data_IF_045073604408
#
_entry.id   IF_045073604408
#
_cell.length_a   1.000
_cell.length_b   1.000
_cell.length_c   1.000
_cell.angle_alpha   90.00
_cell.angle_beta   90.00
_cell.angle_gamma   90.00
#
_symmetry.space_group_name_H-M   'P 1'
#
loop_
_entity.id
_entity.type
_entity.pdbx_description
1 polymer ?
#
# COMPACT_ATOMS: atom_id res chain seq x y z
N UNK A 1 23.36 1.50 0.52
CA UNK A 1 22.80 2.46 1.19
C UNK A 1 22.18 3.34 0.72
N UNK A 2 20.67 3.03 1.37
CA UNK A 2 19.70 4.34 0.58
C UNK A 2 19.82 5.55 0.87
N UNK A 3 19.62 6.15 -0.68
CA UNK A 3 19.34 8.03 -0.67
C UNK A 3 18.88 8.63 0.12
N UNK A 4 18.54 9.83 0.16
CA UNK A 4 17.98 10.70 1.03
C UNK A 4 16.45 10.66 0.18
N UNK A 5 16.60 10.48 -1.13
CA UNK A 5 15.34 10.11 -1.89
C UNK A 5 14.64 9.59 -1.60
N UNK A 6 15.18 7.90 -1.95
CA UNK A 6 14.74 6.93 -1.34
C UNK A 6 13.93 6.47 -0.28
N UNK A 7 15.11 7.60 1.08
CA UNK A 7 14.11 7.75 2.59
C UNK A 7 12.70 8.37 2.71
N UNK A 8 12.68 9.38 1.68
CA UNK A 8 12.15 10.32 1.20
C UNK A 8 10.35 9.79 1.05
N UNK A 9 10.57 9.17 -0.55
CA UNK A 9 9.94 8.31 -1.10
C UNK A 9 9.37 6.95 -0.55
N UNK A 10 10.10 6.03 0.96
CA UNK A 10 9.33 5.09 1.75
C UNK A 10 8.57 6.02 2.51
N UNK A 11 8.72 7.03 3.63
CA UNK A 11 7.53 7.71 4.57
C UNK A 11 6.51 8.10 3.66
N UNK A 12 6.90 8.74 2.40
CA UNK A 12 5.08 8.99 1.76
C UNK A 12 4.25 7.75 0.84
N UNK A 13 5.80 6.77 0.89
CA UNK A 13 4.55 5.37 0.30
C UNK A 13 3.88 5.05 2.01
N UNK A 14 4.60 4.63 2.56
CA UNK A 14 4.44 4.58 4.24
C UNK A 14 2.80 4.99 5.04
N UNK A 15 3.20 6.20 4.56
CA UNK A 15 1.99 7.40 5.23
C UNK A 15 0.79 7.28 4.36
N UNK A 16 0.39 7.27 3.00
CA UNK A 16 -0.11 7.38 1.84
C UNK A 16 -0.86 5.51 1.79
N UNK A 17 -0.14 4.71 2.31
CA UNK A 17 -0.78 3.27 2.32
C UNK A 17 -1.52 2.52 3.72
N UNK A 18 -0.71 3.01 4.90
CA UNK A 18 -1.40 3.06 6.41
C UNK A 18 -2.29 3.86 6.49
N UNK A 19 -2.45 4.91 6.55
CA UNK A 19 -3.22 6.17 6.79
C UNK A 19 -4.88 5.41 6.18
N UNK A 20 -5.21 5.20 4.66
CA UNK A 20 -5.98 4.87 4.37
C UNK A 20 -6.44 2.88 4.90
N UNK A 21 -5.41 2.19 5.04
CA UNK A 21 -5.56 1.15 5.59
C UNK A 21 -5.81 1.26 6.78
N UNK A 22 -5.79 2.44 8.04
CA UNK A 22 -6.29 1.99 9.19
C UNK A 22 -7.53 2.74 8.91
N UNK A 23 -8.22 3.48 8.07
CA UNK A 23 -9.77 3.70 7.84
C UNK A 23 -10.77 2.74 7.47
N UNK A 24 -9.68 1.79 6.84
CA UNK A 24 -10.69 0.93 5.71
C UNK A 24 -11.30 -0.05 6.76
N UNK A 25 -9.49 -0.62 7.68
CA UNK A 25 -9.78 -1.42 8.52
C UNK A 25 -10.81 -1.62 9.73
N UNK A 26 -11.53 -0.35 9.61
CA UNK A 26 -12.24 0.18 10.78
C UNK A 26 -11.41 0.31 12.09
N UNK A 27 -10.23 0.85 12.18
CA UNK A 27 -9.16 0.88 12.93
C UNK A 27 -9.68 2.84 13.75
N UNK A 28 -9.84 3.26 13.00
CA UNK A 28 -10.58 4.79 13.48
C UNK A 28 -11.94 5.09 12.64
N UNK A 29 -12.76 4.81 13.16
CA UNK A 29 -13.87 4.62 12.27
C UNK A 29 -14.69 6.13 12.44
N UNK A 30 -14.43 7.00 13.21
CA UNK A 30 -14.93 8.16 13.47
C UNK A 30 -14.55 9.50 12.33
N UNK A 31 -13.39 8.76 11.92
CA UNK A 31 -12.55 9.24 10.77
C UNK A 31 -12.12 8.82 9.37
N UNK A 32 -13.39 7.94 8.84
CA UNK A 32 -13.50 7.36 7.75
C UNK A 32 -14.65 8.44 7.07
N UNK A 33 -14.04 8.99 6.13
CA UNK A 33 -14.68 10.32 6.09
C UNK A 33 -14.77 9.81 3.98
N UNK A 34 -14.19 8.96 3.40
CA UNK A 34 -14.16 9.47 2.34
C UNK A 34 -14.83 7.34 2.19
N UNK A 35 -15.58 7.44 0.24
CA UNK A 35 -15.19 5.85 0.04
C UNK A 35 -14.51 5.19 -0.04
N UNK A 36 -14.87 3.78 -0.07
CA UNK A 36 -13.34 2.89 -0.20
C UNK A 36 -12.59 3.52 -1.76
N UNK A 37 -13.54 3.67 -2.77
CA UNK A 37 -12.82 4.17 -4.00
C UNK A 37 -11.34 5.88 -3.94
N UNK A 38 -12.14 6.34 -2.64
CA UNK A 38 -11.42 7.81 -2.32
C UNK A 38 -10.56 7.29 -1.61
N UNK A 39 -10.57 6.40 -0.90
CA UNK A 39 -9.13 5.81 -0.12
C UNK A 39 -8.23 5.30 -0.89
N UNK A 40 -8.38 4.38 -1.87
CA UNK A 40 -7.25 3.80 -3.24
C UNK A 40 -7.29 4.37 -3.88
N UNK A 41 -7.64 5.87 -4.35
CA UNK A 41 -7.30 7.04 -4.76
C UNK A 41 -5.99 7.35 -4.05
N UNK A 42 -6.11 7.37 -2.58
CA UNK A 42 -5.01 8.75 -2.10
C UNK A 42 -4.12 7.48 -1.83
N UNK A 43 -4.37 5.94 -1.59
CA UNK A 43 -3.14 4.88 -1.50
C UNK A 43 -2.36 4.85 -2.76
N UNK A 44 -2.99 4.83 -3.91
CA UNK A 44 -2.45 4.58 -5.04
C UNK A 44 -1.80 6.07 -5.87
N UNK A 45 -2.08 6.93 -5.76
CA UNK A 45 -1.41 8.54 -5.77
C UNK A 45 -0.28 8.35 -4.83
N UNK A 46 -0.37 8.46 -3.47
CA UNK A 46 0.54 8.91 -2.71
C UNK A 46 1.58 8.03 -3.35
N UNK A 47 1.44 6.63 -2.99
CA UNK A 47 2.40 5.43 -3.51
C UNK A 47 3.03 5.73 -5.13
N UNK A 48 2.37 6.09 -6.13
CA UNK A 48 2.44 6.65 -7.19
C UNK A 48 3.41 7.57 -7.20
N UNK A 49 3.77 8.82 -6.76
CA UNK A 49 4.72 9.58 -6.17
C UNK A 49 5.48 9.31 -5.11
N UNK A 50 5.43 8.90 -4.41
CA UNK A 50 6.40 8.11 -4.01
C UNK A 50 7.37 6.51 -4.86
N UNK A 51 6.82 6.14 -5.49
CA UNK A 51 7.54 5.51 -6.43
C UNK A 51 8.54 6.36 -7.46
N UNK A 52 7.84 7.45 -8.42
CA UNK A 52 8.14 8.24 -9.24
C UNK A 52 9.12 9.07 -8.21
N UNK A 53 9.44 9.66 -7.11
CA UNK A 53 10.33 9.83 -6.57
C UNK A 53 11.88 8.62 -6.19
N UNK A 54 11.26 7.70 -6.27
CA UNK A 54 12.44 6.78 -5.71
C UNK A 54 12.94 5.91 -7.13
N UNK A 55 12.51 6.32 -8.10
CA UNK A 55 13.75 6.18 -9.39
C UNK A 55 13.78 6.90 -10.57
N UNK A 56 14.83 7.11 -11.26
CA UNK A 56 14.84 8.05 -12.07
C UNK A 56 14.23 7.78 -13.53
N UNK A 57 13.37 6.41 -13.37
CA UNK A 57 12.68 6.17 -14.34
C UNK A 57 11.49 6.52 -14.04
N UNK A 58 10.83 7.63 -13.95
CA UNK A 58 9.57 8.42 -13.07
C UNK A 58 8.37 7.45 -13.06
N UNK A 59 8.24 7.47 -15.00
CA UNK A 59 6.89 6.94 -15.12
C UNK A 59 6.34 5.57 -14.90
N UNK A 60 7.77 4.63 -14.96
CA UNK A 60 7.49 3.00 -14.42
C UNK A 60 7.33 3.03 -13.08
N UNK A 61 8.29 4.11 -12.33
CA UNK A 61 8.00 4.49 -10.62
C UNK A 61 7.26 4.37 -10.47
N UNK A 62 6.29 5.41 -10.84
CA UNK A 62 4.57 5.50 -10.65
C UNK A 62 3.78 4.96 -10.77
N UNK A 63 3.74 3.97 -12.23
CA UNK A 63 2.67 2.80 -11.88
C UNK A 63 3.09 2.21 -11.23
N UNK A 64 4.48 1.04 -10.97
CA UNK A 64 4.72 0.20 -10.01
C UNK A 64 4.30 0.78 -8.71
N UNK A 65 4.42 1.61 -7.92
CA UNK A 65 3.94 2.32 -6.87
C UNK A 65 2.66 2.43 -6.58
N UNK A 66 2.00 3.00 -7.90
CA UNK A 66 0.61 2.98 -7.78
C UNK A 66 0.03 2.13 -7.72
N UNK A 67 0.63 0.26 -8.27
CA UNK A 67 -0.03 -0.82 -8.15
C UNK A 67 0.59 -1.49 -6.64
N UNK A 68 1.94 -1.19 -5.79
CA UNK A 68 2.08 -1.08 -4.40
C UNK A 68 0.32 -0.65 -3.63
N UNK A 69 0.26 0.73 -3.68
CA UNK A 69 -0.60 1.40 -2.85
C UNK A 69 -2.05 0.64 -3.09
N UNK A 70 -2.82 0.11 -4.20
CA UNK A 70 -3.51 -0.67 -4.45
C UNK A 70 -3.39 -1.80 -4.06
N UNK A 71 -2.78 -2.61 -3.88
CA UNK A 71 -2.23 -3.93 -3.98
C UNK A 71 -2.68 -4.04 -2.13
N UNK A 72 -1.76 -3.30 -1.37
CA UNK A 72 -1.63 -2.69 -0.12
C UNK A 72 -3.43 -2.99 0.56
N UNK A 73 -4.38 -2.05 -0.08
CA UNK A 73 -5.63 -1.90 0.51
C UNK A 73 -6.32 -2.97 0.15
N UNK A 74 -6.38 -3.50 -1.21
CA UNK A 74 -6.98 -5.00 -1.69
C UNK A 74 -6.59 -6.18 -1.06
N UNK A 75 -4.93 -6.19 -0.74
CA UNK A 75 -4.87 -7.52 0.08
C UNK A 75 -5.16 -7.01 1.54
N UNK A 76 -5.01 -5.87 1.97
CA UNK A 76 -5.64 -5.77 3.56
C UNK A 76 -6.95 -6.43 3.56
N UNK A 77 -8.03 -5.84 2.70
CA UNK A 77 -9.59 -6.13 2.26
C UNK A 77 -9.32 -7.41 2.03
N UNK A 78 -9.05 -8.35 0.93
CA UNK A 78 -9.26 -9.41 0.77
C UNK A 78 -8.75 -10.49 2.20
N UNK A 79 -7.82 -10.24 3.01
CA UNK A 79 -7.36 -10.91 4.12
C UNK A 79 -8.59 -10.64 5.67
N UNK A 80 -9.22 -9.46 5.82
CA UNK A 80 -10.06 -9.32 6.29
C UNK A 80 -11.36 -10.24 5.83
N UNK A 81 -11.61 -10.07 4.87
CA UNK A 81 -12.61 -11.04 4.30
C UNK A 81 -12.76 -12.32 4.53
N UNK A 82 -11.47 -12.63 3.74
CA UNK A 82 -11.16 -13.97 4.17
C UNK A 82 -11.44 -14.72 5.38
N UNK A 83 -10.79 -14.16 6.16
CA UNK A 83 -10.61 -14.43 7.82
C UNK A 83 -12.34 -14.56 8.59
N UNK A 84 -13.30 -13.50 8.24
CA UNK A 84 -13.91 -13.30 8.87
C UNK A 84 -15.14 -14.59 8.90
N UNK A 85 -14.74 -15.05 7.11
CA UNK A 85 -15.76 -16.00 6.83
C UNK A 85 -14.91 -17.27 7.09
N UNK A 86 -13.58 -17.54 7.76
CA UNK A 86 -13.00 -18.54 7.86
C UNK A 86 -13.32 -19.31 9.41
N UNK A 87 -13.15 -17.66 10.07
CA UNK A 87 -13.29 -17.80 11.53
C UNK A 87 -13.98 -17.66 12.61
N UNK A 88 -15.40 -17.28 11.49
CA UNK A 88 -16.12 -16.26 12.40
C UNK A 88 -15.71 -15.15 13.32
N UNK A 89 -14.58 -14.71 13.58
CA UNK A 89 -14.35 -13.70 14.44
C UNK A 89 -13.53 -12.46 14.38
N UNK A 90 -14.29 -11.51 14.58
CA UNK A 90 -14.04 -10.58 14.76
C UNK A 90 -12.78 -9.46 15.19
N UNK A 91 -11.75 -10.51 15.98
CA UNK A 91 -10.90 -9.87 16.97
C UNK A 91 -9.41 -10.39 16.04
N UNK A 92 -8.70 -9.44 15.76
CA UNK A 92 -7.50 -9.16 14.62
C UNK A 92 -6.23 -9.48 15.18
N UNK A 93 -5.41 -9.63 15.09
CA UNK A 93 -4.35 -9.58 15.38
C UNK A 93 -3.68 -8.50 14.41
N UNK A 94 -2.57 -7.71 15.00
CA UNK A 94 -2.04 -6.64 14.10
C UNK A 94 -1.02 -7.54 12.83
N UNK A 95 -0.49 -8.24 13.86
CA UNK A 95 0.75 -8.77 12.30
C UNK A 95 -0.38 -9.35 10.98
N UNK A 96 -1.61 -9.76 11.68
CA UNK A 96 -2.04 -10.54 10.43
C UNK A 96 -2.81 -9.75 9.21
N UNK A 97 -3.31 -8.22 9.63
CA UNK A 97 -3.48 -7.52 8.65
C UNK A 97 -2.22 -6.82 8.17
N UNK A 98 -1.03 -6.71 8.33
CA UNK A 98 0.38 -6.63 8.09
C UNK A 98 0.50 -7.55 6.93
N UNK A 99 0.00 -8.69 7.33
CA UNK A 99 0.95 -9.99 6.07
C UNK A 99 -0.07 -9.98 5.05
N UNK A 100 -1.27 -9.12 4.97
CA UNK A 100 -2.79 -9.13 4.26
C UNK A 100 -2.40 -7.99 3.34
N UNK A 101 -1.69 -7.24 4.04
CA UNK A 101 -1.35 -5.63 2.79
C UNK A 101 -0.18 -5.96 2.23
N UNK A 102 1.20 -7.18 2.65
CA UNK A 102 2.60 -7.27 2.22
C UNK A 102 2.08 -7.84 1.47
N UNK A 103 1.12 -9.04 1.50
CA UNK A 103 0.88 -9.79 0.07
C UNK A 103 0.42 -9.45 -1.16
N UNK A 104 -0.36 -8.30 -0.48
CA UNK A 104 -1.54 -7.35 -1.49
C UNK A 104 0.05 -6.65 -2.53
N UNK A 105 0.80 -6.35 -2.21
CA UNK A 105 1.71 -5.06 -2.12
C UNK A 105 2.94 -6.00 -3.65
N UNK A 106 2.87 -7.82 -3.40
CA UNK A 106 3.87 -8.20 -3.76
C UNK A 106 4.37 -7.60 -5.26
N UNK A 107 3.10 -7.89 -5.93
CA UNK A 107 2.84 -7.27 -7.50
C UNK A 107 3.43 -6.15 -8.05
N UNK A 108 3.26 -5.02 -6.98
CA UNK A 108 3.85 -3.90 -7.14
C UNK A 108 5.18 -3.76 -6.79
N UNK A 109 5.62 -4.46 -6.05
CA UNK A 109 6.97 -4.83 -5.69
C UNK A 109 8.21 -5.65 -6.65
N UNK A 110 7.33 -6.34 -7.12
CA UNK A 110 8.11 -7.44 -8.47
C UNK A 110 8.17 -6.49 -9.69
N UNK A 111 7.32 -5.46 -10.11
CA UNK A 111 7.46 -4.47 -11.26
C UNK A 111 8.20 -2.96 -10.65
N UNK A 112 8.35 -2.99 -9.60
CA UNK A 112 9.37 -1.79 -9.29
C UNK A 112 10.26 -2.67 -9.15
N UNK A 113 10.82 -3.49 -8.77
CA UNK A 113 12.06 -4.11 -8.78
C UNK A 113 12.72 -4.56 -10.33
N UNK A 114 12.36 -5.07 -11.15
CA UNK A 114 12.25 -5.49 -12.08
C UNK A 114 12.45 -4.68 -13.38
N UNK A 115 11.39 -3.83 -12.91
CA UNK A 115 11.42 -2.98 -14.21
C UNK A 115 11.45 -1.23 -14.11
N UNK A 116 10.64 -0.79 -12.83
CA UNK A 116 11.08 0.81 -12.35
C UNK A 116 12.39 0.63 -12.11
N UNK A 117 12.78 -0.02 -11.18
CA UNK A 117 14.10 0.43 -10.42
C UNK A 117 15.66 0.03 -11.61
N UNK A 118 16.41 1.46 -11.72
CA UNK A 118 17.39 1.45 -12.46
C UNK A 118 18.57 0.37 -12.11
N UNK A 119 19.02 -0.47 -12.73
CA UNK A 119 20.21 -1.38 -12.76
C UNK A 119 21.53 -0.45 -12.55
N UNK A 120 21.93 -0.29 -11.49
CA UNK A 120 23.13 0.33 -10.89
C UNK A 120 24.38 0.43 -11.83
#
# INVERSE_FOLDING_TARGET
MTTNREKLALYLGIICTIIPGMMLSGFLPGADVLPLLGWLGIAAGGAAIAGAIATPRWLRGAIAGALIGIGVLVGLLLYIELRTMILNSDTFLRLEIAIGAGLGAIPGFILFATWAKAEA
#
